data_IF_596210502102
#
_entry.id   IF_596210502102
#
_cell.length_a   1.000
_cell.length_b   1.000
_cell.length_c   1.000
_cell.angle_alpha   90.00
_cell.angle_beta   90.00
_cell.angle_gamma   90.00
#
_symmetry.space_group_name_H-M   'P 1'
#
loop_
_entity.id
_entity.type
_entity.pdbx_description
1 polymer ?
#
# COMPACT_ATOMS: atom_id res chain seq x y z
N UNK A 1 1.70 19.63 30.52
CA UNK A 1 0.54 19.84 29.55
C UNK A 1 1.22 20.03 28.60
N UNK A 2 0.93 19.03 27.79
CA UNK A 2 1.13 18.86 26.59
C UNK A 2 0.31 19.95 25.71
N UNK A 3 1.08 20.46 24.56
CA UNK A 3 0.45 21.15 23.90
C UNK A 3 0.06 20.59 22.80
N UNK A 4 -1.35 20.76 22.37
CA UNK A 4 -2.02 20.12 21.29
C UNK A 4 -1.47 21.05 19.76
N UNK A 5 -1.28 20.55 18.85
CA UNK A 5 -0.38 21.30 17.90
C UNK A 5 -1.31 21.12 17.00
N UNK A 6 -2.42 22.13 16.53
CA UNK A 6 -3.16 22.37 15.53
C UNK A 6 -2.88 21.64 14.28
N UNK A 7 -1.90 21.47 13.51
CA UNK A 7 -1.22 20.82 12.72
C UNK A 7 -1.90 19.29 12.64
N UNK A 8 -1.26 18.50 13.93
CA UNK A 8 -1.42 17.73 14.44
C UNK A 8 -2.43 16.80 14.01
N UNK A 9 -3.78 17.91 15.24
CA UNK A 9 -5.13 17.82 14.55
C UNK A 9 -5.99 17.56 13.75
N UNK A 10 -5.19 18.89 12.72
CA UNK A 10 -6.04 18.86 11.53
C UNK A 10 -5.31 16.84 10.77
N UNK A 11 -4.51 16.85 10.52
CA UNK A 11 -3.48 15.52 10.18
C UNK A 11 -4.30 14.36 10.56
N UNK A 12 -4.70 13.90 11.79
CA UNK A 12 -5.42 13.25 12.28
C UNK A 12 -6.47 12.97 11.72
N UNK A 13 -7.38 14.18 11.86
CA UNK A 13 -8.83 14.06 11.24
C UNK A 13 -8.94 13.37 9.82
N UNK A 14 -8.03 13.99 9.34
CA UNK A 14 -7.65 13.57 7.61
C UNK A 14 -7.17 12.33 7.76
N UNK A 15 -6.62 11.55 8.36
CA UNK A 15 -5.65 10.29 8.10
C UNK A 15 -6.35 9.07 8.76
N UNK A 16 -7.55 9.19 9.71
CA UNK A 16 -7.83 8.26 10.75
C UNK A 16 -9.80 8.24 10.28
N UNK A 17 -10.22 8.86 8.67
CA UNK A 17 -10.78 8.90 8.49
C UNK A 17 -11.64 7.52 7.69
N UNK A 18 -13.00 7.25 7.74
CA UNK A 18 -13.31 5.92 7.03
C UNK A 18 -12.83 5.90 5.38
N UNK A 19 -13.33 7.10 5.23
CA UNK A 19 -12.80 7.30 3.76
C UNK A 19 -11.13 7.52 3.54
N UNK A 20 -9.94 7.58 4.09
CA UNK A 20 -8.90 6.97 4.06
C UNK A 20 -8.90 5.75 4.39
N UNK A 21 -9.45 5.15 5.14
CA UNK A 21 -8.93 3.69 4.99
C UNK A 21 -9.76 2.61 3.82
N UNK A 22 -10.81 3.16 3.19
CA UNK A 22 -11.69 3.08 2.11
C UNK A 22 -10.22 3.43 0.76
N UNK A 23 -9.74 3.98 0.62
CA UNK A 23 -8.90 4.81 -0.51
C UNK A 23 -7.66 4.00 -0.35
N UNK A 24 -7.16 3.52 0.91
CA UNK A 24 -6.18 2.68 1.06
C UNK A 24 -6.17 0.93 0.53
N UNK A 25 -7.65 0.43 0.98
CA UNK A 25 -7.58 -0.72 0.47
C UNK A 25 -8.32 -0.84 -0.78
N UNK A 26 -9.20 0.11 -1.36
CA UNK A 26 -9.26 0.28 -3.24
C UNK A 26 -8.47 0.38 -3.58
N UNK A 27 -7.53 1.17 -3.26
CA UNK A 27 -6.17 1.09 -4.60
C UNK A 27 -5.38 0.06 -4.00
N UNK A 28 -4.50 -0.54 -3.18
CA UNK A 28 -4.65 -1.62 -3.11
C UNK A 28 -4.81 -3.13 -3.84
N UNK A 29 -6.42 -2.87 -3.83
CA UNK A 29 -7.04 -4.30 -4.23
C UNK A 29 -7.21 -3.76 -5.83
N UNK A 30 -6.95 -2.66 -6.34
CA UNK A 30 -7.07 -2.25 -7.77
C UNK A 30 -5.37 -2.95 -8.19
N UNK A 31 -4.08 -2.50 -7.45
CA UNK A 31 -3.01 -3.05 -7.22
C UNK A 31 -3.10 -4.62 -7.61
N UNK A 32 -3.88 -4.96 -6.92
CA UNK A 32 -3.66 -6.74 -7.13
C UNK A 32 -4.72 -7.09 -7.79
N UNK A 33 -5.60 -6.82 -8.05
CA UNK A 33 -6.51 -7.10 -9.41
C UNK A 33 -5.61 -6.87 -10.61
N UNK A 34 -5.09 -5.91 -10.47
CA UNK A 34 -4.25 -5.95 -12.23
C UNK A 34 -2.93 -6.98 -12.06
N UNK A 35 -2.31 -7.27 -10.98
CA UNK A 35 -1.21 -8.29 -10.82
C UNK A 35 -1.73 -9.64 -11.23
N UNK A 36 -2.83 -10.13 -10.79
CA UNK A 36 -3.76 -11.24 -10.64
C UNK A 36 -4.22 -11.65 -12.24
N UNK A 37 -4.83 -10.52 -12.96
CA UNK A 37 -5.30 -10.20 -13.98
C UNK A 37 -4.05 -10.80 -14.75
N UNK A 38 -2.85 -10.28 -15.12
CA UNK A 38 -1.95 -10.41 -15.94
C UNK A 38 -1.37 -11.86 -15.88
N UNK A 39 -0.83 -12.79 -14.14
CA UNK A 39 -0.70 -13.53 -13.85
C UNK A 39 -1.39 -14.56 -14.66
N UNK A 40 -3.02 -14.59 -14.78
CA UNK A 40 -3.57 -15.62 -15.19
C UNK A 40 -3.28 -15.70 -16.95
N UNK A 41 -3.44 -14.51 -16.86
CA UNK A 41 -3.04 -14.23 -18.54
C UNK A 41 -1.80 -15.29 -19.39
N UNK A 42 -0.57 -14.48 -18.35
CA UNK A 42 0.40 -15.36 -18.92
C UNK A 42 0.57 -16.89 -18.47
N UNK A 43 -0.13 -17.34 -17.25
CA UNK A 43 -0.30 -18.70 -16.73
C UNK A 43 -0.78 -19.24 -17.95
N UNK A 44 -1.70 -18.59 -18.51
CA UNK A 44 -2.77 -19.74 -19.66
C UNK A 44 -1.93 -19.93 -20.60
N UNK A 45 -0.71 -19.23 -21.19
CA UNK A 45 0.14 -19.65 -21.93
C UNK A 45 1.57 -19.55 -21.91
N UNK A 46 1.56 -20.26 -20.79
CA UNK A 46 3.50 -21.15 -20.57
C UNK A 46 3.69 -21.59 -21.63
N UNK A 47 5.04 -21.15 -22.03
CA UNK A 47 6.10 -21.72 -22.87
C UNK A 47 6.22 -23.13 -22.26
N UNK A 48 6.64 -23.56 -23.50
CA UNK A 48 7.46 -24.96 -23.29
C UNK A 48 8.67 -25.81 -22.41
N UNK A 49 9.25 -24.45 -22.74
CA UNK A 49 11.18 -24.04 -22.27
C UNK A 49 10.54 -23.57 -20.46
N UNK A 50 9.42 -23.27 -20.12
CA UNK A 50 9.41 -22.22 -19.00
C UNK A 50 10.22 -22.92 -17.79
N UNK A 51 9.72 -24.21 -17.54
CA UNK A 51 10.58 -24.95 -16.58
C UNK A 51 12.10 -25.20 -16.35
N UNK A 52 12.66 -24.33 -17.67
CA UNK A 52 14.14 -24.34 -17.67
C UNK A 52 14.77 -23.18 -17.70
N UNK A 53 13.73 -22.37 -17.21
CA UNK A 53 13.97 -21.09 -17.45
C UNK A 53 14.84 -20.95 -15.66
N UNK A 54 15.77 -19.67 -14.83
CA UNK A 54 15.60 -19.92 -13.67
C UNK A 54 14.99 -19.64 -12.90
N UNK A 55 14.68 -20.08 -11.67
CA UNK A 55 14.08 -19.79 -10.89
C UNK A 55 13.19 -18.28 -10.61
N UNK A 56 13.94 -17.66 -10.37
CA UNK A 56 13.49 -15.88 -10.37
C UNK A 56 13.02 -15.78 -11.74
N UNK A 57 12.88 -16.61 -13.16
CA UNK A 57 11.92 -15.77 -14.04
C UNK A 57 10.85 -16.91 -14.04
N UNK A 58 10.79 -18.01 -12.94
CA UNK A 58 9.49 -19.00 -13.17
C UNK A 58 8.61 -18.03 -12.31
N UNK A 59 7.15 -17.16 -12.91
CA UNK A 59 6.69 -16.56 -12.78
C UNK A 59 5.75 -17.17 -11.31
N UNK A 60 4.75 -18.46 -11.47
CA UNK A 60 4.67 -19.45 -10.95
C UNK A 60 4.97 -19.76 -9.22
N UNK A 61 6.46 -19.66 -9.59
CA UNK A 61 6.98 -20.07 -8.18
C UNK A 61 7.35 -18.89 -7.59
N UNK A 62 7.79 -17.61 -8.11
CA UNK A 62 8.16 -16.01 -7.74
C UNK A 62 7.07 -15.69 -7.02
N UNK A 63 6.35 -15.57 -8.21
CA UNK A 63 4.86 -14.59 -8.02
C UNK A 63 3.42 -15.44 -7.72
N UNK A 64 3.48 -16.72 -8.13
CA UNK A 64 2.21 -17.34 -7.30
C UNK A 64 2.01 -17.99 -6.13
N UNK A 65 3.87 -19.00 -6.02
CA UNK A 65 3.57 -19.24 -4.54
C UNK A 65 4.63 -18.44 -3.31
N UNK A 66 4.57 -17.21 -3.62
CA UNK A 66 5.31 -16.16 -2.77
C UNK A 66 4.55 -14.54 -2.43
N UNK A 67 4.53 -14.22 -4.08
CA UNK A 67 4.07 -12.59 -4.01
C UNK A 67 2.85 -12.44 -3.79
N UNK A 68 1.95 -13.08 -4.56
CA UNK A 68 0.90 -13.14 -4.69
C UNK A 68 0.12 -13.34 -3.35
N UNK A 69 0.62 -14.37 -2.68
CA UNK A 69 -0.16 -14.62 -1.50
C UNK A 69 0.10 -13.90 -0.56
N UNK A 70 1.20 -13.37 -0.13
CA UNK A 70 1.34 -12.27 0.48
C UNK A 70 0.71 -10.71 0.26
N UNK A 71 0.77 -10.31 -0.76
CA UNK A 71 -0.11 -9.32 -1.10
C UNK A 71 -1.79 -9.72 -0.94
N UNK A 72 -1.77 -10.58 -0.84
CA UNK A 72 -3.73 -11.49 -0.60
C UNK A 72 -3.97 -10.85 1.13
N UNK A 73 -2.99 -11.64 1.59
CA UNK A 73 -2.75 -11.87 3.48
C UNK A 73 -2.64 -10.18 3.94
N UNK A 74 -1.79 -9.38 3.18
CA UNK A 74 -2.13 -7.71 3.34
C UNK A 74 -3.49 -7.14 3.01
N UNK A 75 -3.78 -7.63 1.87
CA UNK A 75 -5.44 -6.88 0.93
C UNK A 75 -6.84 -7.15 2.45
N UNK A 76 -6.34 -8.60 3.15
CA UNK A 76 -7.71 -9.06 3.27
C UNK A 76 -7.46 -8.17 4.88
N UNK A 77 -6.48 -8.21 5.36
CA UNK A 77 -6.06 -7.42 6.80
C UNK A 77 -6.76 -5.33 6.66
N UNK A 78 -6.20 -5.31 5.77
CA UNK A 78 -7.06 -3.96 5.21
C UNK A 78 -7.77 -3.91 5.02
N UNK A 79 -8.96 -4.64 4.40
CA UNK A 79 -10.14 -5.07 4.43
C UNK A 79 -10.96 -5.27 5.44
N UNK A 80 -10.68 -6.20 6.89
CA UNK A 80 -10.92 -5.98 7.92
C UNK A 80 -10.71 -4.53 8.64
N UNK A 81 -9.58 -4.24 8.76
CA UNK A 81 -9.40 -2.38 9.21
C UNK A 81 -10.63 -1.18 8.62
N UNK A 82 -10.81 -1.52 6.98
CA UNK A 82 -11.52 -0.82 6.68
C UNK A 82 -13.56 -0.92 7.19
N UNK A 83 -13.78 -2.33 7.22
CA UNK A 83 -15.01 -2.66 7.82
C UNK A 83 -15.29 -2.07 9.45
N UNK A 84 -13.61 -2.28 10.41
CA UNK A 84 -13.79 -1.97 11.66
C UNK A 84 -14.12 -0.09 11.91
N UNK A 85 -13.50 0.39 11.18
CA UNK A 85 -13.47 1.32 10.89
C UNK A 85 -15.09 2.27 10.23
N UNK A 86 -15.61 1.30 9.40
CA UNK A 86 -17.25 1.44 9.38
C UNK A 86 -18.43 1.15 10.25
N UNK A 87 -17.70 0.28 11.13
CA UNK A 87 -18.24 0.32 12.86
C UNK A 87 -17.64 0.98 13.45
N UNK A 88 -17.02 2.35 13.57
CA UNK A 88 -15.85 3.27 14.52
C UNK A 88 -15.65 2.02 15.94
N UNK A 89 -15.19 1.16 15.01
CA UNK A 89 -14.05 -0.03 16.56
C UNK A 89 -12.73 0.83 16.31
N UNK A 90 -12.58 1.03 17.83
CA UNK A 90 -11.20 1.23 18.12
C UNK A 90 -9.78 -0.21 17.77
N UNK A 91 -10.41 -0.96 17.16
CA UNK A 91 -9.56 -2.21 17.15
C UNK A 91 -8.56 -1.57 15.39
N UNK A 92 -9.37 -0.86 14.65
CA UNK A 92 -9.16 -0.16 13.40
C UNK A 92 -7.77 0.44 13.81
N UNK A 93 -7.37 1.01 14.91
CA UNK A 93 -6.48 1.95 14.95
C UNK A 93 -5.06 1.41 14.98
N UNK A 94 -4.59 0.36 15.57
CA UNK A 94 -3.13 -0.27 15.41
C UNK A 94 -2.90 -0.94 13.82
N UNK A 95 -3.18 -0.28 12.94
CA UNK A 95 -3.47 -0.59 11.61
C UNK A 95 -1.69 0.03 10.71
N UNK A 96 -2.11 -0.13 9.33
CA UNK A 96 -0.57 0.68 9.02
C UNK A 96 0.75 -0.15 8.64
N UNK A 97 1.47 -0.22 7.36
CA UNK A 97 2.87 -0.83 7.78
C UNK A 97 3.47 -2.11 6.43
N UNK A 98 2.14 -2.68 6.73
CA UNK A 98 1.81 -3.80 6.08
C UNK A 98 2.16 -3.55 4.42
N UNK A 99 1.98 -2.27 4.09
CA UNK A 99 2.21 -2.48 1.97
C UNK A 99 3.46 -2.45 1.75
N UNK A 100 4.68 -1.23 2.29
CA UNK A 100 5.72 -1.30 2.76
C UNK A 100 6.15 -3.05 3.48
N UNK A 101 5.95 -3.51 4.16
CA UNK A 101 6.71 -4.95 4.17
C UNK A 101 6.44 -5.60 3.03
N UNK A 102 5.21 -5.78 2.16
CA UNK A 102 4.75 -6.63 0.70
C UNK A 102 5.95 -5.87 -0.11
N UNK A 103 6.40 -4.26 -0.29
CA UNK A 103 7.36 -3.76 -1.46
C UNK A 103 8.91 -4.48 -0.87
N UNK A 104 8.80 -4.73 0.35
CA UNK A 104 10.30 -4.80 0.81
C UNK A 104 10.42 -6.50 0.48
N UNK A 105 9.46 -7.34 0.48
CA UNK A 105 9.49 -8.75 0.17
C UNK A 105 9.83 -9.17 -0.93
N UNK A 106 8.79 -7.98 -1.68
CA UNK A 106 9.12 -8.17 -3.59
C UNK A 106 10.31 -7.69 -4.22
N UNK A 107 10.84 -6.36 -3.77
CA UNK A 107 11.81 -5.86 -4.51
C UNK A 107 13.55 -6.28 -3.71
N UNK A 108 13.05 -6.27 -2.27
CA UNK A 108 14.57 -6.36 -1.68
C UNK A 108 14.40 -7.61 -1.37
N UNK A 109 13.89 -8.95 -1.01
CA UNK A 109 14.18 -10.40 -0.25
C UNK A 109 14.25 -11.27 -1.47
N UNK A 110 12.76 -10.63 -2.32
CA UNK A 110 12.86 -11.99 -3.55
C UNK A 110 13.17 -11.24 -4.97
N UNK A 111 13.78 -9.98 -5.14
CA UNK A 111 14.24 -9.57 -6.18
C UNK A 111 13.72 -9.09 -7.15
N UNK A 112 11.58 -9.43 -7.52
CA UNK A 112 11.13 -9.45 -8.31
C UNK A 112 10.99 -8.58 -8.96
N UNK A 113 10.61 -9.07 -10.47
CA UNK A 113 10.41 -7.95 -11.87
C UNK A 113 9.53 -7.77 -11.37
N UNK A 114 8.27 -6.53 -12.22
CA UNK A 114 7.30 -6.48 -12.33
C UNK A 114 6.96 -5.88 -14.13
N UNK A 115 7.96 -6.29 -14.74
CA UNK A 115 7.87 -5.70 -16.45
C UNK A 115 7.30 -7.07 -16.97
N UNK A 116 6.98 -8.27 -16.15
CA UNK A 116 6.37 -8.85 -17.16
C UNK A 116 4.99 -8.92 -16.82
N UNK A 117 4.21 -7.85 -16.63
CA UNK A 117 2.90 -7.17 -17.08
C UNK A 117 2.60 -6.70 -18.21
N UNK A 118 4.21 -6.41 -18.62
CA UNK A 118 3.76 -5.54 -19.49
C UNK A 118 3.35 -3.81 -19.76
N UNK A 119 3.80 -3.13 -20.32
CA UNK A 119 4.28 -1.26 -19.49
C UNK A 119 3.03 -0.65 -19.06
N UNK A 120 1.80 -0.88 -20.15
CA UNK A 120 0.73 -0.19 -19.18
C UNK A 120 0.00 -0.80 -17.82
N UNK A 121 -0.14 -2.19 -18.17
CA UNK A 121 -0.56 -2.87 -16.90
C UNK A 121 0.82 -2.91 -15.17
N UNK A 122 1.90 -2.25 -16.20
CA UNK A 122 3.20 -2.34 -15.06
C UNK A 122 2.64 -0.71 -14.27
N UNK A 123 2.61 0.07 -14.96
CA UNK A 123 2.69 1.32 -14.70
C UNK A 123 0.97 1.51 -13.97
N UNK A 124 0.32 1.17 -14.43
CA UNK A 124 -1.49 1.38 -13.13
C UNK A 124 -0.93 0.03 -11.74
N UNK A 125 -0.30 -0.57 -11.87
CA UNK A 125 -0.01 -1.23 -10.93
C UNK A 125 0.90 -0.82 -10.08
N UNK A 126 1.65 -0.15 -9.80
CA UNK A 126 3.12 0.89 -9.65
C UNK A 126 2.52 1.91 -8.76
N UNK A 127 1.43 2.59 -9.67
CA UNK A 127 0.70 3.86 -9.80
C UNK A 127 -0.30 3.48 -8.32
N UNK A 128 -1.00 2.46 -8.69
CA UNK A 128 -2.22 2.30 -7.14
C UNK A 128 -1.47 1.11 -6.25
N UNK A 129 -0.30 0.72 -6.36
CA UNK A 129 0.96 0.17 -5.19
C UNK A 129 1.40 1.95 -4.64
N UNK A 130 2.08 2.32 -5.45
CA UNK A 130 2.20 3.63 -4.56
C UNK A 130 1.37 4.36 -3.58
N UNK A 131 0.15 4.54 -4.50
CA UNK A 131 -0.77 5.64 -3.60
C UNK A 131 -1.01 4.61 -2.31
N UNK A 132 -1.72 3.52 -2.49
CA UNK A 132 -1.93 2.68 -1.15
C UNK A 132 -0.84 2.58 -0.18
N UNK A 133 0.64 2.39 -0.50
CA UNK A 133 1.47 3.09 0.40
C UNK A 133 1.55 4.25 1.12
N UNK A 134 1.43 4.93 0.25
CA UNK A 134 1.40 6.07 0.83
C UNK A 134 0.05 6.77 2.00
N UNK A 135 -0.92 5.82 1.60
CA UNK A 135 -1.83 6.26 2.51
C UNK A 135 -1.89 5.37 3.70
N UNK A 136 -0.90 3.98 3.47
CA UNK A 136 -0.76 3.45 4.65
C UNK A 136 0.15 4.06 5.38
N UNK A 137 0.97 4.61 4.54
CA UNK A 137 2.38 5.29 5.91
C UNK A 137 1.73 6.14 6.71
N UNK A 138 0.45 7.14 5.93
CA UNK A 138 0.26 8.15 6.79
C UNK A 138 -0.80 7.75 7.90
N UNK A 139 -1.48 6.21 8.14
CA UNK A 139 -2.40 6.02 8.79
C UNK A 139 -1.17 5.25 9.67
N UNK A 140 -0.35 4.42 9.45
CA UNK A 140 1.04 4.17 10.37
C UNK A 140 1.53 5.22 11.70
N UNK A 141 1.84 6.10 10.38
CA UNK A 141 2.33 7.52 11.31
C UNK A 141 1.54 8.03 12.47
N UNK A 142 -0.10 7.93 11.89
CA UNK A 142 -0.85 8.52 13.05
C UNK A 142 -1.61 7.54 13.95
N UNK A 143 -1.28 6.57 14.01
CA UNK A 143 -1.85 5.37 14.88
C UNK A 143 -0.82 4.52 15.79
N UNK A 144 0.23 4.11 15.31
CA UNK A 144 1.50 3.25 15.58
C UNK A 144 2.26 3.96 16.90
N UNK A 145 2.01 3.32 17.92
CA UNK A 145 2.69 3.71 19.11
C UNK A 145 4.35 4.49 19.02
N UNK A 146 4.85 3.78 17.81
CA UNK A 146 6.45 4.63 16.88
C UNK A 146 6.27 5.51 16.79
N UNK A 147 5.25 5.70 15.65
CA UNK A 147 5.04 7.07 14.82
C UNK A 147 5.08 8.87 15.17
N UNK A 148 4.04 8.65 16.79
CA UNK A 148 4.11 9.86 17.08
C UNK A 148 4.94 9.97 18.46
N UNK A 149 6.20 10.67 17.61
CA UNK A 149 7.45 11.55 18.78
C UNK A 149 6.66 13.21 18.69
N UNK A 150 6.74 13.58 19.72
CA UNK A 150 6.24 15.17 19.60
C UNK A 150 7.19 15.99 18.34
N UNK A 151 6.78 16.24 17.59
CA UNK A 151 6.96 17.33 16.34
C UNK A 151 7.35 16.33 15.09
N UNK A 152 6.70 15.07 14.82
CA UNK A 152 7.01 14.12 13.84
C UNK A 152 6.20 14.63 12.50
N UNK A 153 4.78 15.42 12.85
CA UNK A 153 3.66 15.77 12.32
C UNK A 153 4.60 17.32 11.46
N UNK A 154 4.91 17.79 12.62
CA UNK A 154 5.32 19.25 11.92
C UNK A 154 6.77 18.97 11.51
N UNK A 155 7.89 18.42 11.19
CA UNK A 155 8.82 18.32 10.02
C UNK A 155 8.68 17.06 9.12
N UNK A 156 8.08 15.83 9.60
CA UNK A 156 7.79 14.57 8.48
C UNK A 156 7.03 14.88 8.12
N UNK A 157 5.95 15.26 7.76
CA UNK A 157 4.77 15.35 6.96
C UNK A 157 5.08 15.85 5.76
N UNK A 158 5.55 14.96 4.78
CA UNK A 158 5.32 15.19 3.07
C UNK A 158 3.67 15.51 2.67
N UNK A 159 3.39 17.07 2.85
CA UNK A 159 2.57 17.69 2.14
C UNK A 159 3.20 17.40 0.30
N UNK A 160 2.06 16.90 -0.37
CA UNK A 160 2.40 16.59 -2.17
C UNK A 160 3.20 17.39 -2.36
N UNK A 161 3.97 16.83 -3.33
CA UNK A 161 4.99 18.16 -4.27
C UNK A 161 3.85 17.61 -5.75
N UNK A 162 3.99 18.94 -6.23
CA UNK A 162 2.90 19.37 -6.64
C UNK A 162 2.72 18.55 -8.13
N UNK A 163 3.09 17.49 -8.50
CA UNK A 163 2.90 16.56 -9.60
C UNK A 163 2.20 16.06 -10.00
N UNK A 164 1.07 15.42 -8.56
CA UNK A 164 0.00 14.43 -8.54
C UNK A 164 -0.43 15.16 -7.63
N UNK A 165 -1.57 16.19 -8.07
CA UNK A 165 -2.62 17.08 -7.33
C UNK A 165 -3.55 15.93 -6.54
N UNK A 166 -3.88 14.99 -5.48
CA UNK A 166 -4.67 14.50 -4.94
C UNK A 166 -5.50 14.90 -3.88
N UNK A 167 -5.35 16.47 -3.68
CA UNK A 167 -6.70 17.24 -3.11
C UNK A 167 -6.17 17.69 -1.57
N UNK A 168 -5.49 17.02 -0.56
CA UNK A 168 -5.39 17.73 0.17
C UNK A 168 -4.01 19.49 0.38
N UNK A 169 -4.89 20.29 0.20
CA UNK A 169 -3.80 21.73 0.60
C UNK A 169 -3.99 22.01 1.80
N UNK A 170 -3.09 22.31 2.36
CA UNK A 170 -2.49 22.81 3.77
C UNK A 170 -3.12 24.14 3.57
N UNK A 171 -3.74 24.94 4.72
CA UNK A 171 -4.03 26.14 4.76
C UNK A 171 -2.88 27.41 5.42
N UNK A 172 -2.54 28.23 4.10
CA UNK A 172 -1.57 28.88 3.79
C UNK A 172 -1.67 29.82 5.40
N UNK A 173 -0.52 30.24 5.99
CA UNK A 173 -0.19 30.98 7.57
C UNK A 173 -0.95 32.21 6.89
#
# INVERSE_FOLDING_TARGET
>A
MGILHPQECYLLEQTITVDAYKKRYEAYKKAIEIAESRYLEIMRHIPADYRNRAINQQLDITWGSCVLPNLRDTLNSLEEDYILRLHNDLKAYPSGGGIRSDAKGMYADMGVDTSWMGTEAEKQFRHYFWKAEKLDSNIESTTRNNGWTEDFLTYGFIAEDDNYNFGLSLPTR
#
